data_IF_931000073906
#
_entry.id   IF_931000073906
#
_cell.length_a   1.000
_cell.length_b   1.000
_cell.length_c   1.000
_cell.angle_alpha   90.00
_cell.angle_beta   90.00
_cell.angle_gamma   90.00
#
_symmetry.space_group_name_H-M   'P 1'
#
loop_
_entity.id
_entity.type
_entity.pdbx_description
1 polymer ?
#
# COMPACT_ATOMS: atom_id res chain seq x y z
N UNK A 1 9.44 3.14 8.91
CA UNK A 1 8.75 2.23 7.79
C UNK A 1 10.10 1.39 7.26
N UNK A 2 9.40 -0.08 7.05
CA UNK A 2 10.54 -1.09 6.43
C UNK A 2 10.95 -0.45 4.88
N UNK A 3 12.20 -0.77 4.68
CA UNK A 3 12.14 -0.86 2.89
C UNK A 3 11.45 -1.72 2.04
N UNK A 4 10.96 -1.27 1.06
CA UNK A 4 9.92 -1.77 0.43
C UNK A 4 9.99 -3.02 -0.26
N UNK A 5 9.54 -3.95 -0.12
CA UNK A 5 10.20 -5.35 -0.90
C UNK A 5 10.55 -4.74 -2.50
N UNK A 6 11.41 -5.48 -3.07
CA UNK A 6 11.81 -5.50 -4.46
C UNK A 6 10.55 -6.91 -5.05
N UNK A 7 9.98 -6.68 -5.97
CA UNK A 7 9.21 -7.72 -6.79
C UNK A 7 9.38 -7.31 -8.31
N UNK A 8 9.91 -8.44 -8.86
CA UNK A 8 10.13 -8.61 -10.52
C UNK A 8 8.75 -8.71 -11.14
N UNK A 9 7.32 -7.74 -10.29
CA UNK A 9 5.99 -7.70 -10.86
C UNK A 9 5.71 -6.36 -10.97
N UNK A 10 6.72 -5.44 -10.71
CA UNK A 10 6.10 -4.07 -10.37
C UNK A 10 5.58 -3.64 -11.97
N UNK A 11 4.62 -3.13 -12.07
CA UNK A 11 4.04 -2.43 -12.81
C UNK A 11 4.10 -1.10 -12.77
N UNK A 12 5.11 -0.24 -13.74
CA UNK A 12 5.89 0.88 -13.90
C UNK A 12 7.26 1.23 -12.98
N UNK A 13 7.89 2.34 -13.42
CA UNK A 13 8.71 3.15 -12.97
C UNK A 13 9.11 2.78 -11.68
N UNK A 14 9.97 2.19 -10.85
CA UNK A 14 10.44 1.85 -9.40
C UNK A 14 10.25 3.12 -8.67
N UNK A 15 10.74 4.19 -9.26
CA UNK A 15 10.65 5.42 -8.33
C UNK A 15 9.17 6.16 -8.46
N UNK A 16 8.16 5.73 -9.16
CA UNK A 16 6.81 6.17 -9.40
C UNK A 16 5.97 5.45 -7.84
N UNK A 17 6.46 3.75 -8.27
CA UNK A 17 5.97 2.64 -7.53
C UNK A 17 6.41 3.08 -5.58
N UNK A 18 7.63 3.78 -6.00
CA UNK A 18 8.31 4.00 -4.31
C UNK A 18 7.67 5.19 -3.72
N UNK A 19 7.28 6.17 -4.67
CA UNK A 19 6.43 7.30 -4.75
C UNK A 19 5.08 6.84 -3.78
N UNK A 20 4.33 6.53 -4.95
CA UNK A 20 2.74 5.45 -4.35
C UNK A 20 2.70 5.37 -2.74
N UNK A 21 3.93 4.88 -2.79
CA UNK A 21 3.99 3.58 -1.55
C UNK A 21 4.01 4.81 -0.03
N UNK A 22 4.89 5.68 0.23
CA UNK A 22 5.54 6.46 0.89
C UNK A 22 4.04 7.24 0.81
N UNK A 23 3.68 7.61 -0.07
CA UNK A 23 2.52 8.41 0.05
C UNK A 23 1.23 7.86 0.71
N UNK A 24 0.96 6.70 -0.01
CA UNK A 24 -0.11 5.93 1.25
C UNK A 24 0.41 5.92 2.71
N UNK A 25 1.75 5.77 2.59
CA UNK A 25 2.34 5.56 4.17
C UNK A 25 2.08 6.81 5.09
N UNK A 26 2.28 7.76 4.37
CA UNK A 26 2.17 8.94 4.97
C UNK A 26 0.77 9.40 5.40
N UNK A 27 -0.20 9.45 4.30
CA UNK A 27 -1.59 10.10 3.84
C UNK A 27 -2.97 9.07 4.33
N UNK A 28 -3.14 7.93 5.49
CA UNK A 28 -3.75 6.83 5.30
C UNK A 28 -5.38 7.85 5.38
N UNK A 29 -5.35 8.44 5.91
CA UNK A 29 -7.23 9.12 6.10
C UNK A 29 -6.96 9.86 4.98
N UNK A 30 -6.48 9.79 3.43
CA UNK A 30 -6.68 10.48 2.62
C UNK A 30 -7.04 8.94 1.64
N UNK A 31 -5.87 7.76 1.50
CA UNK A 31 -6.42 6.68 0.79
C UNK A 31 -7.43 6.21 1.50
N UNK A 32 -7.62 5.94 2.87
CA UNK A 32 -9.51 5.47 3.57
C UNK A 32 -10.47 5.99 3.05
N UNK A 33 -10.01 7.50 2.19
CA UNK A 33 -11.84 8.02 1.05
C UNK A 33 -11.85 7.64 0.11
N UNK A 34 -10.09 6.89 -0.87
CA UNK A 34 -10.47 6.81 -2.27
C UNK A 34 -10.91 4.99 -2.59
N UNK A 35 -12.16 4.76 -2.87
CA UNK A 35 -12.40 3.70 -3.46
C UNK A 35 -11.42 3.07 -3.87
N UNK A 36 -11.45 1.67 -3.64
CA UNK A 36 -10.00 0.23 -4.69
C UNK A 36 -11.44 -0.01 -5.31
N UNK A 37 -11.37 -0.53 -6.53
CA UNK A 37 -12.32 -1.21 -7.39
C UNK A 37 -12.06 -2.69 -7.83
N UNK A 38 -10.63 -3.10 -7.40
CA UNK A 38 -10.22 -4.11 -7.68
C UNK A 38 -10.96 -5.64 -7.46
N UNK A 39 -11.58 -5.63 -6.81
CA UNK A 39 -12.65 -6.94 -6.18
C UNK A 39 -11.88 -7.54 -5.21
N UNK A 40 -10.92 -7.15 -4.48
CA UNK A 40 -10.19 -7.92 -3.47
C UNK A 40 -10.71 -7.86 -2.18
N UNK A 41 -11.74 -7.40 -2.15
CA UNK A 41 -12.48 -7.02 -0.46
C UNK A 41 -12.19 -8.50 0.68
N UNK A 42 -12.19 -9.72 -0.39
CA UNK A 42 -12.49 -11.08 -0.31
C UNK A 42 -10.84 -11.24 0.41
N UNK A 43 -10.11 -10.33 -0.70
CA UNK A 43 -8.32 -11.00 0.49
C UNK A 43 -8.26 -9.64 1.03
N UNK A 44 -9.14 -9.54 2.22
CA UNK A 44 -9.01 -8.49 3.08
C UNK A 44 -8.86 -6.81 3.09
N UNK A 45 -8.67 -6.63 2.12
CA UNK A 45 -8.70 -5.21 1.52
C UNK A 45 -10.17 -4.31 2.13
N UNK A 46 -9.86 -3.23 2.52
CA UNK A 46 -11.10 -2.81 2.75
C UNK A 46 -11.32 -1.44 2.04
N UNK A 47 -10.06 -0.77 1.86
CA UNK A 47 -9.66 1.05 1.43
C UNK A 47 -8.67 0.92 0.49
N UNK A 48 -8.23 1.81 -0.55
CA UNK A 48 -6.96 2.03 -1.14
C UNK A 48 -5.47 2.17 -0.56
N UNK A 49 -5.65 2.41 1.20
CA UNK A 49 -4.69 2.39 1.67
C UNK A 49 -4.40 0.70 1.93
N UNK A 50 -5.06 0.11 1.74
CA UNK A 50 -4.60 -1.40 2.30
C UNK A 50 -4.23 -2.41 0.99
N UNK A 51 -4.22 -1.75 -0.44
CA UNK A 51 -3.26 -2.41 -1.61
C UNK A 51 -1.41 -1.80 -1.11
N UNK A 52 -1.43 -0.56 -0.44
CA UNK A 52 0.11 -0.23 -0.13
C UNK A 52 0.73 -1.06 1.46
N UNK A 53 -0.07 -0.88 2.44
CA UNK A 53 -0.25 -1.06 3.75
C UNK A 53 -0.66 -2.26 4.55
N UNK A 54 0.00 -3.90 4.99
CA UNK A 54 -0.72 -5.14 5.16
C UNK A 54 -0.72 -4.71 6.76
N UNK A 55 -0.01 -3.76 7.21
CA UNK A 55 0.22 -3.71 9.03
C UNK A 55 0.84 -3.02 9.32
N UNK A 56 0.17 -2.16 10.37
CA UNK A 56 1.34 -0.98 11.56
C UNK A 56 1.05 -1.60 12.80
N UNK A 57 2.09 -1.04 13.21
CA UNK A 57 2.30 -1.11 14.71
C UNK A 57 1.60 -0.10 15.76
N UNK A 58 1.59 -0.61 17.25
CA UNK A 58 0.64 0.01 17.58
C UNK A 58 0.90 1.37 18.05
N UNK A 59 1.72 2.01 17.67
CA UNK A 59 2.25 3.53 17.69
C UNK A 59 1.85 4.34 16.38
N UNK A 60 1.21 3.38 14.78
CA UNK A 60 1.16 3.70 13.45
C UNK A 60 1.88 3.36 12.68
N UNK A 61 3.61 3.21 13.30
CA UNK A 61 3.95 2.81 12.17
C UNK A 61 4.48 2.01 11.04
N UNK A 62 3.99 1.78 9.66
CA UNK A 62 4.07 0.96 9.06
C UNK A 62 5.12 -0.77 9.42
N UNK A 63 4.47 -1.74 9.38
CA UNK A 63 5.39 -2.29 10.17
C UNK A 63 5.33 -3.42 9.05
N UNK A 64 4.22 -3.73 7.58
CA UNK A 64 4.18 -4.68 6.78
C UNK A 64 3.75 -4.18 5.81
N UNK A 65 4.30 -4.43 4.65
CA UNK A 65 4.05 -3.46 3.21
C UNK A 65 3.03 -4.73 2.43
N UNK A 66 1.71 -4.44 1.76
CA UNK A 66 1.43 -4.99 0.67
C UNK A 66 1.62 -4.87 -0.37
N UNK A 67 2.07 -6.11 -0.97
CA UNK A 67 2.45 -6.05 -2.78
C UNK A 67 1.66 -5.47 -3.90
N UNK A 68 -0.23 -5.77 -3.52
CA UNK A 68 -1.14 -5.05 -4.61
C UNK A 68 -0.41 -4.07 -5.32
N UNK A 69 -0.37 -2.71 -4.68
CA UNK A 69 -0.09 -1.91 -5.61
C UNK A 69 1.16 -1.92 -6.26
N UNK A 70 1.82 -2.96 -6.17
CA UNK A 70 3.10 -3.30 -6.96
C UNK A 70 2.64 -3.76 -8.65
N UNK A 71 1.28 -4.25 -8.85
CA UNK A 71 0.54 -5.04 -9.65
C UNK A 71 -0.19 -4.58 -10.51
#
# INVERSE_FOLDING_TARGET
MPPLPYTSQMSGPPEQVRQAYVFAAQNPSVLGYVPCYCGCELDGHRSNVDCFVESRTSNGAVERWDTHGMT
#
